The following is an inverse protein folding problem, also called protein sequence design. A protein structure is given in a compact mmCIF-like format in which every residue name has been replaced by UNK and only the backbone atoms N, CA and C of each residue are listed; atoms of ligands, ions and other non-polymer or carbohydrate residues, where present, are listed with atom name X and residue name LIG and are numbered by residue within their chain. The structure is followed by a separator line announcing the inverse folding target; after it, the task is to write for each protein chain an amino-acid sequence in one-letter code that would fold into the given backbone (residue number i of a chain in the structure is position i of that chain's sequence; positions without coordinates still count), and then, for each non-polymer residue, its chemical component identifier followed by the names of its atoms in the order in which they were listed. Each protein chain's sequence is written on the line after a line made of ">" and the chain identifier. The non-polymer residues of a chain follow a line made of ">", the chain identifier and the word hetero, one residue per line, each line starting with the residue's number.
data_IF_582158264077
#
_entry.id   IF_582158264077
#
_cell.length_a   1.000
_cell.length_b   1.000
_cell.length_c   1.000
_cell.angle_alpha   90.00
_cell.angle_beta   90.00
_cell.angle_gamma   90.00
#
_symmetry.space_group_name_H-M   'P 1'
#
loop_
_entity.id
_entity.type
_entity.pdbx_description
1 polymer ?
#
# COMPACT_ATOMS: atom_id res chain seq x y z
N UNK A 1 11.14 13.16 10.21
CA UNK A 1 9.93 14.43 9.82
C UNK A 1 9.23 14.10 8.32
N UNK A 2 9.78 14.06 7.28
CA UNK A 2 8.97 13.61 5.55
C UNK A 2 8.29 12.28 5.87
N UNK A 3 8.88 11.00 6.51
CA UNK A 3 8.11 9.70 6.58
C UNK A 3 7.37 9.73 7.39
N UNK A 4 7.22 10.36 8.86
CA UNK A 4 6.28 10.53 9.66
C UNK A 4 4.63 10.78 8.64
N UNK A 5 5.00 11.77 8.00
CA UNK A 5 3.66 13.09 7.45
C UNK A 5 3.33 12.27 6.59
N UNK A 6 3.44 11.10 5.88
CA UNK A 6 3.41 9.70 5.02
C UNK A 6 2.85 9.37 5.66
N UNK A 7 3.38 8.55 6.88
CA UNK A 7 2.44 7.69 7.61
C UNK A 7 1.11 8.20 7.68
N UNK A 8 1.04 9.65 8.74
CA UNK A 8 -0.08 9.79 8.77
C UNK A 8 -1.11 10.47 7.83
N UNK A 9 -0.37 10.78 6.78
CA UNK A 9 -1.35 11.59 5.35
C UNK A 9 -2.36 9.91 4.79
N UNK A 10 -1.03 8.81 4.73
CA UNK A 10 -1.69 7.45 4.42
C UNK A 10 -2.95 6.96 5.53
N UNK A 11 -2.91 6.99 7.20
CA UNK A 11 -3.70 6.81 8.23
C UNK A 11 -5.15 7.73 7.70
N UNK A 12 -4.69 9.08 7.47
CA UNK A 12 -5.52 9.96 7.26
C UNK A 12 -6.89 9.72 5.48
N UNK A 13 -6.41 9.19 4.56
CA UNK A 13 -6.38 8.87 3.08
C UNK A 13 -7.14 7.36 3.57
N UNK A 14 -7.04 6.42 4.58
CA UNK A 14 -7.55 5.60 4.55
C UNK A 14 -8.36 5.70 5.53
N UNK A 15 -8.58 6.60 6.44
CA UNK A 15 -10.30 7.24 7.15
C UNK A 15 -10.79 7.95 6.20
N UNK A 16 -10.50 8.46 4.99
CA UNK A 16 -11.69 9.03 3.89
C UNK A 16 -11.99 8.06 3.52
N UNK A 17 -11.03 6.91 3.22
CA UNK A 17 -11.61 5.87 1.78
C UNK A 17 -12.71 4.60 3.11
N UNK A 18 -12.58 4.94 3.69
CA UNK A 18 -13.45 3.55 4.87
C UNK A 18 -14.91 4.46 5.01
N UNK A 19 -14.85 5.79 5.71
CA UNK A 19 -16.13 7.13 5.36
C UNK A 19 -16.51 7.11 4.67
N UNK A 20 -16.02 7.20 2.94
CA UNK A 20 -16.72 7.30 2.19
C UNK A 20 -17.33 6.05 1.31
N UNK A 21 -16.63 4.45 1.72
CA UNK A 21 -17.03 3.61 1.18
C UNK A 21 -18.31 3.14 1.62
N UNK A 22 -18.46 3.55 3.63
CA UNK A 22 -19.42 3.32 3.95
C UNK A 22 -20.71 4.53 3.77
N UNK A 23 -20.66 5.29 3.63
CA UNK A 23 -21.33 6.28 2.79
C UNK A 23 -22.27 5.96 1.32
N UNK A 24 -21.02 5.27 0.42
CA UNK A 24 -21.61 5.25 -0.64
C UNK A 24 -21.24 3.63 -1.38
N UNK A 25 -20.76 2.57 -0.47
CA UNK A 25 -20.20 1.56 -0.75
C UNK A 25 -21.18 0.80 -1.81
N UNK A 26 -22.18 0.70 -1.42
CA UNK A 26 -23.62 0.08 -2.22
C UNK A 26 -23.95 0.77 -3.51
N UNK A 27 -23.88 2.02 -3.31
CA UNK A 27 -24.06 2.60 -4.82
C UNK A 27 -23.07 2.83 -5.61
N UNK A 28 -22.00 2.23 -5.44
CA UNK A 28 -20.42 2.55 -6.24
C UNK A 28 -20.80 1.39 -6.61
N UNK A 29 -20.47 0.31 -5.72
CA UNK A 29 -21.21 -1.63 -6.82
C UNK A 29 -22.54 -1.56 -7.46
N UNK A 30 -23.67 -0.85 -7.30
CA UNK A 30 -24.33 -0.85 -8.50
C UNK A 30 -23.85 0.34 -9.78
N UNK A 31 -23.40 1.28 -9.53
CA UNK A 31 -23.02 1.75 -10.84
C UNK A 31 -22.07 1.10 -11.63
N UNK A 32 -20.84 0.53 -11.07
CA UNK A 32 -19.94 -0.14 -10.99
C UNK A 32 -20.18 -2.04 -12.01
N UNK A 33 -21.07 -2.45 -11.30
CA UNK A 33 -21.92 -3.72 -12.33
C UNK A 33 -22.88 -3.30 -13.17
N UNK A 34 -23.11 -1.51 -13.49
CA UNK A 34 -24.39 -1.70 -14.92
C UNK A 34 -22.89 -1.34 -15.96
N UNK A 35 -21.73 -0.79 -15.58
CA UNK A 35 -20.69 -0.86 -16.41
C UNK A 35 -20.26 -1.55 -17.28
N UNK A 36 -19.79 -1.48 -18.34
CA UNK A 36 -19.32 -2.41 -19.35
C UNK A 36 -18.00 -2.49 -19.20
N UNK A 37 -17.32 -3.50 -19.83
CA UNK A 37 -15.28 -3.22 -19.85
C UNK A 37 -14.57 -2.49 -19.94
N UNK A 38 -15.11 -1.69 -21.35
CA UNK A 38 -14.74 -0.26 -22.23
C UNK A 38 -15.09 0.63 -21.23
N UNK A 39 -16.43 1.11 -20.31
CA UNK A 39 -16.45 1.91 -19.77
C UNK A 39 -15.79 2.01 -17.87
N UNK A 40 -15.95 0.58 -17.59
CA UNK A 40 -14.91 0.40 -16.76
C UNK A 40 -13.35 0.82 -16.92
N UNK A 41 -12.93 0.28 -18.08
CA UNK A 41 -11.14 0.90 -18.28
C UNK A 41 -11.41 2.66 -18.54
N UNK A 42 -12.62 3.33 -18.94
CA UNK A 42 -11.91 5.00 -19.01
C UNK A 42 -12.38 5.66 -18.03
N UNK A 43 -13.17 5.02 -17.00
CA UNK A 43 -13.40 5.25 -15.18
C UNK A 43 -12.12 5.26 -14.66
N UNK A 44 -11.22 4.25 -14.65
CA UNK A 44 -10.40 4.03 -13.91
C UNK A 44 -8.90 4.62 -14.73
N UNK A 45 -8.77 4.91 -15.72
CA UNK A 45 -8.23 6.13 -16.71
C UNK A 45 -8.36 7.33 -16.07
N UNK A 46 -9.36 8.02 -15.76
CA UNK A 46 -9.81 8.84 -15.98
C UNK A 46 -9.40 9.79 -14.26
N UNK A 47 -9.86 8.40 -13.46
CA UNK A 47 -9.28 8.88 -11.89
C UNK A 47 -7.62 8.69 -11.69
N UNK A 48 -7.31 7.62 -12.62
CA UNK A 48 -5.69 7.82 -12.21
C UNK A 48 -5.04 9.04 -13.05
N UNK A 49 -5.63 10.05 -13.89
CA UNK A 49 -5.16 11.08 -14.35
C UNK A 49 -5.49 11.98 -13.13
N UNK A 50 -6.59 12.63 -12.55
CA UNK A 50 -6.66 12.85 -11.67
C UNK A 50 -5.87 13.03 -10.35
N UNK A 51 -5.85 11.41 -10.29
CA UNK A 51 -4.50 10.94 -9.05
C UNK A 51 -3.11 11.66 -9.15
N UNK A 52 -2.65 11.79 -10.51
CA UNK A 52 -1.14 11.71 -10.72
C UNK A 52 -0.65 13.21 -10.39
N UNK A 53 -1.23 14.03 -10.21
CA UNK A 53 -0.54 15.44 -10.06
C UNK A 53 -1.05 15.21 -8.71
N UNK A 54 -1.34 14.62 -7.54
CA UNK A 54 -1.56 15.02 -6.29
C UNK A 54 -0.78 14.13 -5.51
N UNK A 55 -0.08 12.84 -6.76
CA UNK A 55 0.83 11.82 -6.31
C UNK A 55 2.44 12.92 -6.43
N UNK A 56 2.48 14.09 -7.57
CA UNK A 56 3.68 14.83 -7.69
C UNK A 56 3.81 15.46 -6.93
N UNK A 57 3.51 16.29 -6.23
CA UNK A 57 3.04 17.38 -5.34
C UNK A 57 3.89 16.79 -3.92
N UNK A 58 4.16 15.68 -4.12
CA UNK A 58 5.13 15.45 -2.67
C UNK A 58 6.90 14.89 -3.07
N UNK A 59 7.65 15.68 -2.50
CA UNK A 59 9.09 16.39 -2.76
C UNK A 59 9.84 14.80 -2.54
N UNK A 60 9.20 13.95 -2.78
CA UNK A 60 9.90 12.46 -2.68
C UNK A 60 9.34 11.70 -3.51
N UNK A 61 10.35 11.70 -4.77
CA UNK A 61 10.04 10.33 -6.00
C UNK A 61 11.15 9.60 -5.82
N UNK A 62 11.15 8.73 -4.79
CA UNK A 62 11.34 7.52 -5.65
C UNK A 62 9.44 6.73 -5.36
N UNK A 63 9.42 5.59 -6.19
CA UNK A 63 8.15 4.89 -5.86
C UNK A 63 6.75 5.59 -5.97
N UNK A 64 6.91 6.60 -6.70
CA UNK A 64 5.63 7.08 -7.56
C UNK A 64 5.14 6.43 -8.49
N UNK A 65 4.71 5.56 -8.63
CA UNK A 65 3.67 5.25 -9.86
C UNK A 65 2.23 4.60 -9.05
N UNK A 66 0.53 5.33 -9.55
CA UNK A 66 -0.07 4.94 -8.94
C UNK A 66 -0.51 3.31 -8.84
N UNK A 67 0.34 2.58 -9.03
CA UNK A 67 0.48 0.91 -8.58
C UNK A 67 0.79 1.34 -7.53
N UNK A 68 0.55 1.89 -6.55
CA UNK A 68 0.57 1.92 -4.95
C UNK A 68 -0.56 2.05 -4.05
N UNK A 69 -1.52 2.53 -4.45
CA UNK A 69 -3.17 2.59 -3.93
C UNK A 69 -3.48 1.02 -3.80
N UNK A 70 -3.49 0.43 -4.92
CA UNK A 70 -3.35 -0.97 -5.03
C UNK A 70 -2.11 -1.86 -5.90
N UNK A 71 -1.19 -2.51 -5.07
CA UNK A 71 0.00 -3.05 -5.54
C UNK A 71 -0.40 -4.13 -6.71
N UNK A 72 -1.64 -4.95 -6.27
CA UNK A 72 -2.46 -5.67 -7.80
C UNK A 72 -2.86 -5.14 -8.52
N UNK A 73 -3.28 -3.42 -8.95
CA UNK A 73 -4.09 -3.22 -9.84
C UNK A 73 -2.67 -2.47 -10.79
N UNK A 74 -2.85 -3.36 -12.22
CA UNK A 74 -2.02 -2.85 -13.42
C UNK A 74 -2.75 -2.22 -13.90
N UNK A 75 -2.70 -1.12 -14.19
CA UNK A 75 -3.68 -0.62 -15.88
C UNK A 75 -4.12 -1.46 -17.02
N UNK A 76 -3.33 -2.05 -17.57
CA UNK A 76 -3.67 -3.28 -17.94
C UNK A 76 -4.59 -4.40 -18.07
N UNK A 77 -4.16 -4.88 -16.71
CA UNK A 77 -5.05 -6.05 -16.18
C UNK A 77 -6.92 -5.73 -15.73
N UNK A 78 -6.79 -4.17 -15.43
CA UNK A 78 -8.10 -3.63 -14.97
C UNK A 78 -9.64 -3.52 -16.15
N UNK A 79 -9.20 -3.50 -17.17
CA UNK A 79 -9.88 -4.17 -18.28
C UNK A 79 -10.40 -5.59 -18.05
N UNK A 80 -9.70 -6.17 -17.68
CA UNK A 80 -9.46 -8.19 -17.77
C UNK A 80 -10.32 -8.52 -16.57
N UNK A 81 -9.55 -7.79 -15.65
CA UNK A 81 -10.90 -8.03 -14.09
C UNK A 81 -12.31 -8.14 -13.83
N UNK A 82 -12.82 -9.54 -13.50
CA UNK A 82 -13.77 -9.52 -13.06
C UNK A 82 -14.32 -8.11 -12.51
N UNK A 83 -15.66 -7.99 -12.80
CA UNK A 83 -16.45 -6.83 -11.84
C UNK A 83 -15.93 -7.39 -10.46
N UNK A 84 -16.36 -8.38 -10.19
CA UNK A 84 -16.59 -8.84 -8.76
C UNK A 84 -15.02 -8.40 -7.71
N UNK A 85 -13.88 -8.63 -8.65
CA UNK A 85 -12.55 -8.95 -8.06
C UNK A 85 -12.19 -7.26 -8.24
N UNK A 86 -12.82 -6.05 -8.61
CA UNK A 86 -12.39 -4.86 -8.40
C UNK A 86 -13.22 -4.19 -7.07
N UNK A 87 -14.46 -4.99 -6.82
CA UNK A 87 -15.20 -4.56 -5.60
C UNK A 87 -14.66 -5.52 -4.50
N UNK A 88 -14.39 -6.54 -4.54
CA UNK A 88 -13.83 -7.38 -3.59
C UNK A 88 -12.24 -6.26 -2.96
N UNK A 89 -11.73 -5.96 -3.73
CA UNK A 89 -10.76 -5.00 -3.43
C UNK A 89 -10.47 -4.08 -2.45
N UNK A 90 -12.04 -2.83 -3.22
CA UNK A 90 -12.11 -1.55 -2.86
C UNK A 90 -12.66 -1.88 -0.94
N UNK A 91 -13.65 -3.31 -0.95
CA UNK A 91 -13.94 -3.91 0.31
C UNK A 91 -13.11 -3.60 1.15
N UNK A 92 -12.01 -4.32 0.76
CA UNK A 92 -10.88 -4.75 2.09
C UNK A 92 -10.30 -3.67 1.92
N UNK A 93 -9.98 -2.89 0.83
CA UNK A 93 -9.12 -1.48 1.43
C UNK A 93 -9.98 -0.57 2.16
N UNK A 94 -11.20 -0.76 2.47
CA UNK A 94 -11.75 0.42 3.30
C UNK A 94 -12.34 -0.64 4.36
N UNK A 95 -12.63 -1.29 4.57
CA UNK A 95 -13.19 -2.00 5.70
C UNK A 95 -11.84 -2.51 6.40
N UNK A 96 -10.72 -3.17 5.68
CA UNK A 96 -9.83 -4.15 7.08
C UNK A 96 -8.63 -2.41 7.22
N UNK A 97 -7.94 -2.43 8.07
CA UNK A 97 -7.02 -2.11 9.03
C UNK A 97 -5.90 -1.69 8.44
N UNK A 98 -4.79 -0.99 8.10
CA UNK A 98 -3.72 -0.58 7.47
C UNK A 98 -2.66 -1.57 7.87
N UNK A 99 -2.66 -1.95 8.73
CA UNK A 99 -1.91 -3.12 9.28
C UNK A 99 -2.36 -4.35 8.49
N UNK A 100 -3.72 -4.87 9.02
CA UNK A 100 -3.83 -5.77 8.17
C UNK A 100 -4.01 -6.49 6.62
N UNK A 101 -3.82 -5.00 5.82
CA UNK A 101 -3.86 -4.69 4.20
C UNK A 101 -2.20 -5.30 3.58
N UNK A 102 -1.32 -4.82 4.87
CA UNK A 102 0.17 -5.09 5.00
C UNK A 102 0.28 -6.44 5.20
N UNK A 103 -0.26 -7.35 5.88
CA UNK A 103 0.10 -8.41 6.26
C UNK A 103 -0.19 -9.92 4.90
N UNK A 104 -1.99 -9.04 5.30
CA UNK A 104 -3.21 -10.37 4.17
C UNK A 104 -3.90 -8.99 3.33
N UNK A 105 -3.88 -10.04 1.40
CA UNK A 105 -4.54 -9.24 0.69
C UNK A 105 -6.44 -9.72 0.37
N UNK A 106 -7.11 -9.38 -0.18
CA UNK A 106 -8.11 -9.79 -0.56
C UNK A 106 -8.28 -11.35 -0.69
N UNK A 107 -9.69 -11.94 0.19
CA UNK A 107 -9.85 -13.30 0.36
C UNK A 107 -8.47 -14.28 0.66
N UNK A 108 -7.64 -13.76 1.35
CA UNK A 108 -6.71 -14.55 2.08
C UNK A 108 -5.38 -14.43 1.18
N UNK A 109 -5.04 -13.93 0.23
CA UNK A 109 -3.98 -13.65 -1.14
C UNK A 109 -3.06 -12.74 0.03
N UNK A 110 -1.75 -12.50 -0.90
CA UNK A 110 -0.66 -12.15 -0.62
C UNK A 110 -0.78 -10.23 0.14
N UNK A 111 -0.52 -9.98 1.27
CA UNK A 111 -0.53 -8.45 1.92
C UNK A 111 0.12 -7.47 0.98
N UNK A 112 0.35 -6.60 1.34
CA UNK A 112 1.37 -5.31 0.56
C UNK A 112 2.59 -5.81 1.09
N UNK A 113 3.01 -6.09 1.77
CA UNK A 113 4.11 -6.35 2.26
C UNK A 113 4.98 -7.51 0.96
N UNK A 114 3.87 -8.70 0.73
CA UNK A 114 4.56 -9.27 -0.05
C UNK A 114 5.21 -8.63 -1.86
N UNK A 115 4.05 -7.44 -1.85
CA UNK A 115 4.31 -6.68 -2.94
C UNK A 115 5.46 -5.63 -3.35
N UNK A 116 5.56 -5.01 -1.97
CA UNK A 116 6.36 -3.93 -1.47
C UNK A 116 8.24 -4.91 -2.22
N UNK A 117 8.15 -5.93 -1.29
CA UNK A 117 9.09 -6.87 -1.55
C UNK A 117 9.71 -7.19 -2.94
N UNK A 118 8.57 -7.64 -3.04
CA UNK A 118 8.51 -8.34 -4.93
C UNK A 118 8.95 -7.26 -5.79
N UNK A 119 8.60 -6.22 -5.44
CA UNK A 119 8.73 -4.64 -6.38
C UNK A 119 10.14 -3.88 -5.91
N UNK A 120 10.47 -4.15 -4.74
CA UNK A 120 11.76 -3.31 -4.54
C UNK A 120 12.93 -3.94 -5.55
N UNK A 121 13.62 -3.72 -6.24
CA UNK A 121 14.77 -4.16 -6.66
C UNK A 121 16.16 -4.24 -5.27
N UNK A 122 16.19 -5.26 -4.77
CA UNK A 122 17.29 -5.63 -3.40
C UNK A 122 18.48 -5.23 -4.03
N UNK A 123 18.95 -5.10 -5.18
CA UNK A 123 20.54 -5.20 -5.75
C UNK A 123 20.44 -3.48 -6.38
N UNK A 124 21.01 -3.00 -6.29
CA UNK A 124 21.57 -1.42 -6.23
C UNK A 124 20.48 -1.04 -6.50
N UNK A 125 19.82 -0.33 -5.23
CA UNK A 125 18.69 1.18 -5.25
C UNK A 125 19.36 1.68 -4.49
N UNK A 126 19.58 3.07 -4.47
CA UNK A 126 20.38 4.48 -4.10
C UNK A 126 19.02 4.51 -2.72
N UNK A 127 18.07 3.48 -2.54
CA UNK A 127 17.42 3.64 -1.50
C UNK A 127 17.90 2.69 0.04
N UNK A 128 19.06 2.07 -0.38
CA UNK A 128 19.72 1.41 0.22
C UNK A 128 21.04 1.82 1.43
N UNK A 129 21.83 2.98 0.46
CA UNK A 129 22.45 3.79 1.19
C UNK A 129 22.05 4.77 1.88
N UNK A 130 20.25 5.31 1.21
CA UNK A 130 19.73 6.70 2.09
C UNK A 130 19.53 5.67 3.17
N UNK A 131 18.89 4.67 3.73
CA UNK A 131 18.56 4.10 4.64
C UNK A 131 19.05 3.06 5.45
N UNK A 132 20.59 3.19 5.27
CA UNK A 132 21.40 2.24 6.43
C UNK A 132 21.23 2.54 7.54
N UNK A 133 21.17 1.64 8.01
CA UNK A 133 20.88 1.11 9.70
C UNK A 133 19.55 1.83 10.31
N UNK A 134 18.59 2.14 9.28
CA UNK A 134 17.19 2.58 9.44
C UNK A 134 16.45 1.49 9.51
N UNK A 135 15.04 0.81 10.13
CA UNK A 135 14.25 -0.09 10.21
C UNK A 135 13.10 0.47 10.43
N UNK A 136 12.00 -0.10 10.28
CA UNK A 136 10.72 0.68 10.19
C UNK A 136 9.72 -0.92 10.30
N UNK A 137 8.85 -0.56 11.69
CA UNK A 137 8.05 -1.56 12.04
C UNK A 137 6.39 -1.54 11.72
N UNK A 138 5.89 -2.71 11.42
CA UNK A 138 4.72 -2.14 11.00
C UNK A 138 3.96 -3.41 11.42
N UNK A 139 3.92 -3.32 12.90
CA UNK A 139 3.11 -4.63 13.54
C UNK A 139 1.90 -4.44 14.46
N UNK A 140 1.76 -3.50 13.98
CA UNK A 140 0.08 -3.12 14.53
C UNK A 140 -0.35 -1.33 13.65
N UNK A 141 -1.75 -1.26 14.09
CA UNK A 141 -2.32 -0.21 13.97
C UNK A 141 -1.39 1.32 14.11
N UNK A 142 -0.72 1.51 15.68
CA UNK A 142 -0.53 2.32 16.54
C UNK A 142 0.74 2.35 15.71
N UNK A 143 1.86 0.92 15.40
CA UNK A 143 3.21 1.40 15.55
C UNK A 143 3.35 1.13 13.83
N UNK A 144 2.33 1.51 13.08
CA UNK A 144 2.38 1.03 11.68
C UNK A 144 3.21 2.25 10.93
N UNK A 145 4.90 1.63 10.04
CA UNK A 145 5.12 3.08 9.71
C UNK A 145 5.90 3.37 10.50
N UNK A 146 6.20 3.19 11.89
CA UNK A 146 7.24 3.70 12.56
C UNK A 146 8.80 3.44 12.05
N UNK A 147 9.53 4.47 12.34
CA UNK A 147 10.80 4.16 11.75
C UNK A 147 12.04 4.58 12.42
N UNK A 148 12.92 3.84 12.99
CA UNK A 148 13.86 3.96 13.88
C UNK A 148 15.23 4.02 13.06
N UNK A 149 16.16 4.84 13.09
CA UNK A 149 17.34 4.96 12.79
C UNK A 149 18.03 4.33 14.38
N UNK A 150 19.46 3.29 13.09
CA UNK A 150 20.75 2.91 15.04
C UNK A 150 21.34 3.68 14.70
N UNK A 151 21.96 4.36 15.64
CA UNK A 151 23.04 4.84 15.57
C UNK A 151 24.20 3.99 15.71
N UNK A 152 24.64 2.82 15.75
CA UNK A 152 25.73 2.31 16.20
C UNK A 152 25.29 0.90 15.42
N UNK A 153 26.22 0.77 13.83
CA UNK A 153 25.81 -0.21 12.48
C UNK A 153 26.50 -1.59 13.77
N UNK A 154 27.05 -1.65 14.27
CA UNK A 154 27.11 -3.12 15.14
C UNK A 154 26.04 -3.33 16.17
N UNK A 155 25.23 -2.52 16.13
CA UNK A 155 23.83 -2.96 17.30
C UNK A 155 23.00 -2.87 16.30
N UNK A 156 22.99 -2.42 15.10
CA UNK A 156 21.80 -2.73 13.69
C UNK A 156 21.93 -4.17 13.45
N UNK A 157 23.00 -4.90 12.84
CA UNK A 157 23.44 -6.34 12.68
C UNK A 157 22.63 -7.09 13.73
N UNK A 158 22.50 -6.75 14.93
CA UNK A 158 22.28 -7.42 15.89
C UNK A 158 20.31 -7.36 16.07
N UNK A 159 20.01 -6.08 16.12
CA UNK A 159 18.66 -5.92 16.27
C UNK A 159 17.98 -6.80 14.76
N UNK A 160 18.59 -6.48 13.35
CA UNK A 160 17.97 -7.26 12.55
C UNK A 160 18.09 -9.14 12.41
N UNK A 161 19.16 -9.37 13.58
CA UNK A 161 19.08 -10.73 14.01
C UNK A 161 18.13 -11.20 14.48
N UNK A 162 18.12 -10.31 15.46
CA UNK A 162 17.07 -10.84 16.47
C UNK A 162 15.37 -10.55 15.68
N UNK A 163 15.03 -9.61 14.98
CA UNK A 163 14.10 -9.56 14.50
C UNK A 163 13.52 -10.31 13.32
N UNK A 164 14.76 -11.18 12.51
CA UNK A 164 14.87 -11.84 11.49
C UNK A 164 13.79 -13.32 12.19
N UNK A 165 14.41 -13.91 13.93
CA UNK A 165 13.19 -14.79 14.29
C UNK A 165 12.28 -14.61 14.86
N UNK A 166 11.96 -13.28 14.62
CA UNK A 166 10.48 -13.60 15.23
C UNK A 166 9.59 -12.90 13.45
N UNK A 167 10.05 -12.49 13.06
CA UNK A 167 9.86 -12.50 10.97
C UNK A 167 9.99 -13.66 10.54
N UNK A 168 10.66 -15.19 10.72
CA UNK A 168 10.70 -16.11 10.17
C UNK A 168 9.28 -17.13 11.03
N UNK A 169 9.10 -16.78 12.43
CA UNK A 169 7.90 -17.77 13.05
C UNK A 169 6.80 -16.60 12.64
N UNK A 170 6.65 -15.88 11.76
CA UNK A 170 5.52 -15.28 10.75
C UNK A 170 4.59 -14.06 11.55
N UNK A 171 5.36 -13.44 12.73
CA UNK A 171 5.05 -12.01 12.94
C UNK A 171 5.68 -11.34 12.27
N UNK A 172 5.01 -10.25 11.81
CA UNK A 172 5.16 -8.95 11.38
C UNK A 172 4.22 -8.07 11.41
#
# INVERSE_FOLDING_TARGET
>A
MALQKKVNMLKELHKDLARTYHLHGLRFEQIWCSLDQTRRTEVFREAHAVCEPVLKDVEYQPIGNPYRIDPELKLGDIGNLDSAEVLDMLKHRATTSIHHQYCEGVRGGPGDHAFIINTIPVNNSPLSERFKNYFTLFLDEDQYGDTMKVTDPAQFDRIMADLSVVVDAGFY
#
